data_IF_524487210026
#
_entry.id   IF_524487210026
#
_cell.length_a   1.000
_cell.length_b   1.000
_cell.length_c   1.000
_cell.angle_alpha   90.00
_cell.angle_beta   90.00
_cell.angle_gamma   90.00
#
_symmetry.space_group_name_H-M   'P 1'
#
loop_
_entity.id
_entity.type
_entity.pdbx_description
1 polymer ?
#
# COMPACT_ATOMS: atom_id res chain seq x y z
N UNK A 1 -4.84 -22.72 -30.68
CA UNK A 1 -4.34 -22.06 -29.67
C UNK A 1 -3.55 -21.07 -30.02
N UNK A 2 -3.60 -20.04 -30.21
CA UNK A 2 -2.79 -18.86 -30.73
C UNK A 2 -2.24 -18.24 -29.51
N UNK A 3 -0.86 -18.16 -29.55
CA UNK A 3 -0.09 -17.95 -28.67
C UNK A 3 0.13 -16.14 -28.80
N UNK A 4 -0.74 -15.34 -28.48
CA UNK A 4 -0.15 -14.22 -28.58
C UNK A 4 1.37 -13.69 -28.06
N UNK A 5 1.93 -13.55 -29.49
CA UNK A 5 3.28 -13.48 -29.12
C UNK A 5 3.46 -11.66 -28.79
N UNK A 6 4.76 -11.62 -28.03
CA UNK A 6 4.65 -10.11 -27.19
C UNK A 6 4.75 -9.18 -28.23
N UNK A 7 4.53 -9.70 -29.19
CA UNK A 7 4.58 -8.48 -30.71
C UNK A 7 3.34 -8.37 -30.48
N UNK A 8 2.37 -8.80 -30.19
CA UNK A 8 0.83 -8.27 -30.27
C UNK A 8 0.51 -7.17 -29.53
N UNK A 9 1.47 -6.94 -28.54
CA UNK A 9 1.43 -6.08 -27.63
C UNK A 9 1.68 -5.03 -27.49
N UNK A 10 1.88 -4.64 -29.25
CA UNK A 10 2.95 -3.12 -29.51
C UNK A 10 2.76 -1.95 -28.86
N UNK A 11 1.24 -1.82 -29.25
CA UNK A 11 0.70 -0.51 -28.48
C UNK A 11 1.00 0.40 -27.18
N UNK A 12 0.91 -0.89 -26.03
CA UNK A 12 1.28 -0.48 -25.07
C UNK A 12 2.86 -0.29 -24.73
N UNK A 13 3.55 -0.72 -25.55
CA UNK A 13 5.28 0.15 -25.56
C UNK A 13 5.41 1.09 -25.37
N UNK A 14 4.68 2.19 -26.63
CA UNK A 14 4.81 3.29 -26.93
C UNK A 14 3.57 4.40 -26.18
N UNK A 15 3.17 4.10 -24.89
CA UNK A 15 2.63 4.79 -23.49
C UNK A 15 3.08 4.93 -22.40
N UNK A 16 2.88 6.08 -22.00
CA UNK A 16 3.35 6.04 -20.65
C UNK A 16 1.81 5.36 -19.83
N UNK A 17 2.16 5.12 -18.17
CA UNK A 17 0.67 4.50 -17.50
C UNK A 17 -0.27 5.48 -17.39
N UNK A 18 -0.39 6.82 -17.26
CA UNK A 18 -1.00 7.82 -17.34
C UNK A 18 -2.02 7.75 -19.36
N UNK A 19 -0.96 7.73 -19.63
CA UNK A 19 -1.40 7.60 -21.28
C UNK A 19 -2.58 5.94 -21.59
N UNK A 20 -2.11 5.59 -21.33
CA UNK A 20 -2.98 4.45 -20.82
C UNK A 20 -4.19 4.41 -20.24
N UNK A 21 -4.10 5.05 -19.04
CA UNK A 21 -5.48 5.27 -18.18
C UNK A 21 -6.23 6.26 -19.28
N UNK A 22 -5.68 7.40 -20.07
CA UNK A 22 -6.79 7.66 -20.45
C UNK A 22 -7.49 7.18 -21.95
N UNK A 23 -6.66 6.14 -22.14
CA UNK A 23 -6.93 5.36 -23.59
C UNK A 23 -8.09 4.63 -23.13
N UNK A 24 -7.52 4.03 -21.65
CA UNK A 24 -8.60 2.88 -20.99
C UNK A 24 -10.67 3.76 -20.88
N UNK A 25 -10.25 5.15 -20.41
CA UNK A 25 -11.51 5.61 -20.18
C UNK A 25 -12.57 5.89 -21.39
N UNK A 26 -11.67 6.27 -22.58
CA UNK A 26 -11.62 6.65 -24.02
C UNK A 26 -12.23 5.05 -24.81
N UNK A 27 -11.88 4.08 -24.36
CA UNK A 27 -12.71 2.67 -24.52
C UNK A 27 -13.36 2.38 -24.21
N UNK A 28 -14.29 2.77 -23.30
CA UNK A 28 -15.57 2.84 -22.04
C UNK A 28 -15.19 1.63 -20.97
N UNK A 29 -13.61 1.86 -20.32
CA UNK A 29 -13.41 0.99 -19.15
C UNK A 29 -14.10 1.63 -17.72
N UNK A 30 -14.76 1.23 -16.87
CA UNK A 30 -15.29 1.51 -15.70
C UNK A 30 -14.71 2.74 -15.19
N UNK A 31 -14.19 3.50 -14.14
CA UNK A 31 -13.49 4.48 -13.97
C UNK A 31 -12.83 3.41 -12.62
N UNK A 32 -13.14 2.90 -11.81
CA UNK A 32 -13.07 1.96 -10.67
C UNK A 32 -11.78 1.00 -11.46
N UNK A 33 -11.85 0.81 -12.41
CA UNK A 33 -10.96 -0.09 -13.00
C UNK A 33 -9.50 0.41 -13.69
N UNK A 34 -9.54 1.81 -14.19
CA UNK A 34 -8.65 2.72 -14.74
C UNK A 34 -8.09 3.33 -13.82
N UNK A 35 -8.87 3.76 -12.49
CA UNK A 35 -7.94 4.88 -11.78
C UNK A 35 -7.81 3.83 -10.38
N UNK A 36 -7.40 2.47 -10.15
CA UNK A 36 -7.29 1.58 -9.50
C UNK A 36 -5.80 2.02 -9.26
N UNK A 37 -5.47 2.10 -7.68
CA UNK A 37 -4.35 2.05 -7.31
C UNK A 37 -3.29 1.04 -7.48
N UNK A 38 -2.14 1.19 -8.20
CA UNK A 38 -1.65 0.36 -8.38
C UNK A 38 -1.03 -0.79 -7.35
N UNK A 39 -0.99 -2.19 -7.72
CA UNK A 39 -0.95 -2.97 -6.80
C UNK A 39 0.23 -4.41 -7.44
N UNK A 40 1.47 -4.75 -6.62
CA UNK A 40 2.42 -5.61 -6.77
C UNK A 40 2.09 -6.47 -7.68
N UNK A 41 2.74 -6.86 -8.77
CA UNK A 41 2.29 -8.29 -9.35
C UNK A 41 2.38 -9.70 -8.16
N UNK A 42 3.88 -9.58 -7.28
CA UNK A 42 3.72 -10.70 -6.47
C UNK A 42 2.31 -10.36 -5.19
N UNK A 43 1.37 -9.86 -5.36
CA UNK A 43 0.27 -9.19 -4.31
C UNK A 43 1.11 -8.55 -3.37
N UNK A 44 0.23 -9.06 -1.85
CA UNK A 44 0.85 -8.53 -0.63
C UNK A 44 1.79 -9.16 -0.16
N UNK A 45 2.41 -10.02 -0.91
CA UNK A 45 3.46 -10.76 -0.28
C UNK A 45 4.58 -9.79 -0.42
N UNK A 46 4.70 -8.92 -1.42
CA UNK A 46 5.99 -8.08 -1.50
C UNK A 46 6.07 -7.11 -0.54
N UNK A 47 4.79 -6.89 0.00
CA UNK A 47 4.54 -5.84 1.67
C UNK A 47 5.02 -6.71 2.69
N UNK A 48 5.27 -8.13 2.89
CA UNK A 48 5.37 -9.13 4.38
C UNK A 48 6.94 -9.40 4.17
N UNK A 49 7.60 -8.38 4.56
CA UNK A 49 9.18 -7.68 4.09
C UNK A 49 9.94 -9.22 4.35
N UNK A 50 11.09 -10.19 4.05
CA UNK A 50 11.40 -11.32 4.54
C UNK A 50 10.58 -12.55 4.17
N UNK A 51 10.69 -13.75 5.39
CA UNK A 51 10.24 -14.82 5.09
C UNK A 51 8.33 -14.68 5.09
N UNK A 52 8.03 -15.00 4.53
CA UNK A 52 6.11 -14.86 4.74
C UNK A 52 5.87 -15.74 5.84
N UNK A 53 4.93 -15.54 6.75
CA UNK A 53 4.64 -15.95 7.92
C UNK A 53 3.04 -15.99 7.95
N UNK A 54 2.13 -16.93 7.96
CA UNK A 54 0.60 -16.45 7.99
C UNK A 54 0.62 -15.45 9.29
N UNK A 55 0.59 -15.32 10.26
CA UNK A 55 0.59 -14.47 11.00
C UNK A 55 0.58 -12.87 10.43
N UNK A 56 1.99 -12.53 9.58
CA UNK A 56 2.14 -11.51 9.15
C UNK A 56 1.22 -11.03 8.76
N UNK A 57 0.88 -12.08 7.29
CA UNK A 57 0.55 -12.02 5.73
C UNK A 57 -1.04 -11.66 6.75
N UNK A 58 -1.23 -12.21 7.77
CA UNK A 58 -3.13 -11.64 8.38
C UNK A 58 -2.49 -10.22 8.85
N UNK A 59 -1.84 -9.98 9.83
CA UNK A 59 -1.75 -8.75 10.14
C UNK A 59 -1.58 -7.61 9.34
N UNK A 60 -0.84 -7.98 8.23
CA UNK A 60 -0.71 -7.00 6.65
C UNK A 60 -2.38 -6.84 6.04
N UNK A 61 -2.94 -7.71 5.95
CA UNK A 61 -4.25 -7.53 5.18
C UNK A 61 -4.69 -6.59 6.39
N UNK A 62 -4.94 -7.51 7.38
CA UNK A 62 -6.37 -6.38 8.13
C UNK A 62 -6.03 -5.20 8.37
N UNK A 63 -4.34 -4.99 8.72
CA UNK A 63 -4.24 -3.32 8.68
C UNK A 63 -4.33 -2.87 7.31
N UNK A 64 -3.99 -3.09 6.26
CA UNK A 64 -4.39 -2.38 5.05
C UNK A 64 -5.71 -2.30 4.84
N UNK A 65 -6.18 -3.00 5.01
CA UNK A 65 -7.98 -2.91 4.86
C UNK A 65 -8.39 -1.60 5.81
N UNK A 66 -7.86 -1.55 7.36
CA UNK A 66 -8.51 -0.65 7.86
C UNK A 66 -7.91 0.91 7.14
N UNK A 67 -6.34 1.34 6.79
CA UNK A 67 -5.77 1.93 6.20
C UNK A 67 -6.64 2.73 5.08
N UNK A 68 -7.16 1.65 4.33
CA UNK A 68 -7.92 2.36 2.74
C UNK A 68 -8.99 2.78 3.05
N UNK A 69 -10.01 1.81 4.36
CA UNK A 69 -10.91 2.48 5.15
C UNK A 69 -11.13 3.50 5.65
N UNK A 70 -9.97 4.14 6.26
CA UNK A 70 -9.99 5.53 6.84
C UNK A 70 -9.70 6.55 5.87
N UNK A 71 -8.60 6.12 4.91
CA UNK A 71 -8.37 7.41 3.67
C UNK A 71 -9.41 7.25 2.84
N UNK A 72 -10.58 6.59 2.32
CA UNK A 72 -11.10 6.56 1.58
C UNK A 72 -12.43 7.25 2.32
N UNK A 73 -12.89 7.34 3.43
CA UNK A 73 -13.42 7.73 4.10
C UNK A 73 -13.03 9.47 4.36
N UNK A 74 -11.99 9.74 4.75
CA UNK A 74 -11.73 11.05 4.92
C UNK A 74 -11.73 11.72 3.27
N UNK A 75 -11.76 11.07 2.44
CA UNK A 75 -11.87 11.61 1.12
C UNK A 75 -10.59 12.61 0.59
N UNK A 76 -8.77 11.69 1.44
CA UNK A 76 -7.82 12.26 0.70
C UNK A 76 -7.52 11.87 -0.71
N UNK A 77 -6.98 12.51 -0.95
CA UNK A 77 -6.29 12.95 -2.83
C UNK A 77 -5.08 11.74 -2.65
N UNK A 78 -4.75 10.63 -2.66
CA UNK A 78 -3.35 10.07 -2.54
C UNK A 78 -3.49 8.57 -3.24
N UNK A 79 -2.12 9.08 -4.58
CA UNK A 79 -2.18 7.95 -5.81
C UNK A 79 -1.58 6.79 -4.92
N UNK A 80 -1.30 6.49 -4.19
CA UNK A 80 -1.18 5.39 -3.87
C UNK A 80 -1.15 5.16 -2.23
N UNK A 81 -1.12 4.27 -1.40
CA UNK A 81 -1.30 3.85 0.11
C UNK A 81 -1.69 2.61 0.18
N UNK A 82 -0.84 2.00 1.10
CA UNK A 82 -0.53 0.92 1.80
C UNK A 82 -0.04 0.38 2.89
N UNK A 83 0.07 -1.04 3.61
CA UNK A 83 0.76 -1.00 5.02
C UNK A 83 1.80 -2.10 4.42
N UNK A 84 2.69 -2.18 4.96
CA UNK A 84 4.04 -2.90 5.03
C UNK A 84 4.71 -3.65 6.38
N UNK A 85 4.67 -4.83 6.61
CA UNK A 85 5.45 -5.55 7.96
C UNK A 85 6.33 -6.01 8.12
N UNK A 86 7.15 -5.55 8.21
CA UNK A 86 8.57 -6.38 8.28
C UNK A 86 8.88 -7.24 9.26
N UNK A 87 9.90 -7.91 8.93
CA UNK A 87 10.42 -9.55 9.47
C UNK A 87 10.91 -8.62 10.84
N UNK A 88 10.38 -7.98 11.58
CA UNK A 88 11.44 -7.92 13.05
C UNK A 88 9.99 -7.80 14.25
N UNK A 89 10.53 -7.81 15.00
CA UNK A 89 9.22 -8.09 16.43
C UNK A 89 9.60 -6.86 17.39
N UNK A 90 8.68 -5.89 17.42
CA UNK A 90 8.61 -4.65 18.20
C UNK A 90 7.97 -4.89 19.77
N UNK A 91 8.75 -4.34 20.83
CA UNK A 91 8.10 -3.88 22.36
C UNK A 91 6.77 -3.39 22.49
N UNK A 92 5.60 -4.14 22.89
CA UNK A 92 4.46 -3.40 22.84
C UNK A 92 4.15 -4.40 24.98
N UNK A 93 3.03 -3.88 25.02
CA UNK A 93 2.33 -4.60 26.11
C UNK A 93 0.61 -4.27 25.90
N UNK A 94 0.72 -5.86 26.26
CA UNK A 94 -0.60 -6.66 26.43
C UNK A 94 -1.32 -7.00 27.50
N UNK A 95 -2.24 -6.85 27.79
CA UNK A 95 -3.39 -7.13 29.04
C UNK A 95 -2.28 -6.89 30.71
N UNK A 96 -1.74 -5.43 30.19
CA UNK A 96 -0.71 -5.67 31.30
C UNK A 96 0.72 -6.23 31.36
N UNK A 97 1.19 -6.92 30.53
CA UNK A 97 1.99 -7.55 30.33
C UNK A 97 3.24 -7.78 29.00
N UNK A 98 4.72 -7.52 28.79
CA UNK A 98 5.11 -7.33 28.17
C UNK A 98 5.01 -7.90 26.88
N UNK A 99 4.65 -7.82 25.50
CA UNK A 99 4.67 -8.52 24.37
C UNK A 99 5.58 -8.40 23.18
N UNK A 100 5.70 -9.26 22.07
CA UNK A 100 6.77 -8.78 21.51
C UNK A 100 5.91 -9.24 20.57
N UNK A 101 5.49 -8.22 19.36
CA UNK A 101 4.15 -8.15 18.26
C UNK A 101 4.74 -7.42 17.07
N UNK A 102 4.43 -7.19 16.01
CA UNK A 102 4.71 -6.67 14.66
C UNK A 102 4.17 -5.23 14.42
N UNK A 103 5.56 -4.43 14.08
CA UNK A 103 5.09 -3.63 13.94
C UNK A 103 4.31 -3.53 12.56
N UNK A 104 3.35 -2.12 12.33
CA UNK A 104 2.93 -1.71 10.71
C UNK A 104 3.38 -0.26 10.28
N UNK A 105 4.05 -0.36 9.09
CA UNK A 105 4.45 0.91 8.31
C UNK A 105 3.27 0.77 7.43
N UNK A 106 2.41 2.08 7.68
CA UNK A 106 1.94 2.72 6.90
C UNK A 106 2.97 3.49 5.63
N UNK A 107 2.39 3.75 4.40
CA UNK A 107 3.31 4.10 3.21
C UNK A 107 2.10 4.72 2.75
N UNK A 108 2.71 6.02 2.05
CA UNK A 108 1.47 6.86 1.29
C UNK A 108 2.33 7.39 0.49
N UNK A 109 2.04 7.91 -1.02
CA UNK A 109 2.90 8.39 -1.70
C UNK A 109 2.38 8.96 -3.01
N UNK A 110 2.30 10.82 -3.28
CA UNK A 110 1.63 10.83 -4.53
C UNK A 110 3.03 11.26 -5.34
N UNK A 111 2.22 11.15 -6.85
CA UNK A 111 3.52 10.95 -8.10
C UNK A 111 2.59 10.83 -9.21
N UNK A 112 3.52 11.83 -10.32
CA UNK A 112 2.34 11.67 -11.33
C UNK A 112 3.10 10.33 -12.50
N UNK A 113 4.44 10.15 -12.44
CA UNK A 113 4.88 9.45 -13.31
C UNK A 113 5.26 8.81 -12.83
N UNK A 114 5.53 8.19 -11.63
CA UNK A 114 6.21 7.35 -10.59
C UNK A 114 7.82 7.25 -10.64
N UNK A 115 8.10 8.27 -11.42
CA UNK A 115 9.95 8.50 -11.25
C UNK A 115 10.12 9.15 -10.03
N UNK A 116 9.42 9.81 -9.51
CA UNK A 116 9.24 10.88 -8.43
C UNK A 116 8.22 10.24 -7.42
N UNK A 117 8.39 10.63 -6.02
CA UNK A 117 6.89 10.02 -5.33
C UNK A 117 7.78 11.06 -3.84
N UNK A 118 6.30 12.13 -3.79
CA UNK A 118 6.15 12.66 -2.40
C UNK A 118 5.16 11.88 -1.38
N UNK A 119 5.77 12.17 -0.11
CA UNK A 119 4.97 11.51 0.81
C UNK A 119 3.83 12.77 1.22
N UNK A 120 2.37 12.45 1.10
CA UNK A 120 1.36 13.32 1.79
C UNK A 120 1.30 13.82 3.06
N UNK A 121 1.52 14.92 3.57
CA UNK A 121 0.85 15.04 4.57
C UNK A 121 -0.29 15.02 5.06
N UNK A 122 -0.89 14.05 6.68
CA UNK A 122 -1.90 13.35 6.28
C UNK A 122 -2.23 13.90 7.94
N UNK A 123 -3.27 14.69 7.97
CA UNK A 123 -3.95 15.40 9.26
C UNK A 123 -4.08 13.90 10.34
N UNK A 124 -3.45 14.79 11.54
CA UNK A 124 -3.04 13.79 13.01
C UNK A 124 -4.63 13.36 13.11
N UNK A 125 -5.48 13.91 13.03
CA UNK A 125 -6.17 13.28 13.53
C UNK A 125 -6.97 12.00 12.60
N UNK A 126 -6.75 11.95 11.31
CA UNK A 126 -6.82 10.63 10.13
C UNK A 126 -5.85 9.98 10.96
N UNK A 127 -4.51 9.68 11.20
CA UNK A 127 -3.76 9.15 11.83
C UNK A 127 -3.71 8.43 13.09
N UNK A 128 -4.51 9.04 13.87
CA UNK A 128 -4.55 8.71 15.54
C UNK A 128 -5.85 7.75 14.83
N UNK A 129 -6.75 8.20 14.08
CA UNK A 129 -8.10 7.10 13.97
C UNK A 129 -7.17 5.55 13.64
N UNK A 130 -6.62 6.02 12.73
CA UNK A 130 -6.07 4.61 11.85
C UNK A 130 -5.01 3.82 12.65
N UNK A 131 -4.36 4.28 13.59
CA UNK A 131 -3.64 3.63 14.99
C UNK A 131 -3.96 3.21 15.90
N UNK A 132 -5.66 4.00 16.00
CA UNK A 132 -6.56 3.28 17.45
C UNK A 132 -6.52 1.79 17.01
N UNK A 133 -7.64 1.71 15.08
CA UNK A 133 -8.26 0.75 14.84
C UNK A 133 -7.03 0.03 14.83
N UNK A 134 -6.01 -0.16 13.97
CA UNK A 134 -5.13 -1.06 13.85
C UNK A 134 -4.24 -1.40 15.10
N UNK A 135 -4.06 -0.79 16.27
CA UNK A 135 -3.87 -1.28 17.39
C UNK A 135 -5.30 -2.47 18.40
N UNK A 136 -6.08 -1.78 18.08
CA UNK A 136 -7.50 -2.82 18.51
C UNK A 136 -7.97 -3.44 17.67
N UNK A 137 -7.95 -3.84 16.62
CA UNK A 137 -8.69 -4.69 15.40
C UNK A 137 -7.70 -6.11 15.35
N UNK A 138 -6.30 -5.49 14.73
CA UNK A 138 -5.27 -6.50 14.44
C UNK A 138 -5.03 -7.18 15.44
N UNK A 139 -4.91 -8.43 15.57
CA UNK A 139 -3.90 -9.13 16.67
C UNK A 139 -2.52 -8.91 16.28
N UNK A 140 -1.75 -9.17 16.90
CA UNK A 140 -0.36 -9.44 16.70
C UNK A 140 0.59 -7.96 16.17
N UNK A 141 -0.27 -7.27 16.67
CA UNK A 141 0.57 -5.58 16.04
C UNK A 141 0.38 -4.65 17.58
N UNK A 142 1.48 -4.15 17.43
CA UNK A 142 1.66 -3.17 18.64
C UNK A 142 2.51 -2.05 18.51
N UNK A 143 2.72 -1.52 16.84
CA UNK A 143 3.43 -0.18 16.54
C UNK A 143 2.77 0.05 15.42
N UNK A 144 2.49 1.26 15.64
CA UNK A 144 2.32 1.99 13.52
C UNK A 144 3.25 2.99 13.95
N UNK A 145 3.75 2.56 12.14
CA UNK A 145 4.64 3.99 11.41
C UNK A 145 4.05 4.52 10.40
N UNK A 146 4.85 5.84 10.20
CA UNK A 146 4.26 6.46 9.00
C UNK A 146 5.98 6.38 7.95
N UNK A 147 5.84 6.00 6.96
CA UNK A 147 7.41 6.40 6.25
C UNK A 147 7.18 7.50 5.81
N UNK A 148 8.31 8.36 5.70
CA UNK A 148 8.04 10.01 5.34
C UNK A 148 9.01 9.70 4.26
N UNK A 149 9.66 8.63 3.61
CA UNK A 149 10.51 8.92 2.79
C UNK A 149 10.31 9.46 1.41
N UNK A 150 10.68 10.25 0.46
CA UNK A 150 10.50 10.72 -0.68
C UNK A 150 11.04 9.41 -1.98
N UNK A 151 10.71 9.31 -3.01
CA UNK A 151 11.45 8.88 -4.21
C UNK A 151 11.60 9.59 -5.16
N UNK A 152 13.26 10.02 -4.97
CA UNK A 152 14.26 9.13 -4.36
C UNK A 152 14.20 10.10 -3.61
N UNK A 153 15.11 9.64 -2.23
CA UNK A 153 16.06 7.98 -2.12
C UNK A 153 15.38 6.59 -1.84
N UNK A 154 14.53 6.91 -1.04
CA UNK A 154 13.64 5.92 -1.05
C UNK A 154 12.63 5.22 -2.93
N UNK A 155 12.09 3.99 -2.56
CA UNK A 155 11.17 3.50 -3.78
C UNK A 155 10.09 3.84 -3.48
N UNK A 156 8.80 3.31 -3.63
CA UNK A 156 7.14 3.39 -3.96
C UNK A 156 7.28 2.12 -2.90
N UNK A 157 7.64 0.78 -3.18
CA UNK A 157 7.09 0.11 -2.43
C UNK A 157 8.53 -0.13 -1.91
N UNK A 158 8.83 -1.13 -0.66
CA UNK A 158 9.61 -1.23 0.30
C UNK A 158 10.94 -2.49 -0.03
N UNK A 159 10.14 -3.47 -1.13
CA UNK A 159 10.78 -4.61 -1.79
C UNK A 159 10.23 -4.97 -3.34
#
# INVERSE_FOLDING_TARGET
IYTLSLHDALPIYELFKDEVRVVGKRLGLPESMVERQPFPGPGLGVRCLGGITRDRLEALREADAIVRAEIEAAGEDIWQYFCVVPDMRATGVRDGERAFDWPVIIRCVNTVDAMTAEVPELGWPLMKRITARILAEVPGVCRVAYDLTPKPVGTIEWE
#
